data_IF_810457782464
#
_entry.id   IF_810457782464
#
_cell.length_a   1.000
_cell.length_b   1.000
_cell.length_c   1.000
_cell.angle_alpha   90.00
_cell.angle_beta   90.00
_cell.angle_gamma   90.00
#
_symmetry.space_group_name_H-M   'P 1'
#
loop_
_entity.id
_entity.type
_entity.pdbx_description
1 polymer ?
#
# COMPACT_ATOMS: atom_id res chain seq x y z
N UNK A 1 -23.03 30.33 18.37
CA UNK A 1 -21.71 30.16 19.78
C UNK A 1 -21.09 28.97 19.19
N UNK A 2 -19.91 29.34 19.03
CA UNK A 2 -18.56 28.40 18.57
C UNK A 2 -18.20 27.24 19.86
N UNK A 3 -18.85 25.62 19.56
CA UNK A 3 -18.51 24.45 20.37
C UNK A 3 -17.08 24.88 20.46
N UNK A 4 -16.43 24.94 21.25
CA UNK A 4 -14.67 24.80 21.17
C UNK A 4 -14.63 23.38 21.17
N UNK A 5 -14.18 23.34 19.95
CA UNK A 5 -13.83 21.70 20.14
C UNK A 5 -11.97 21.52 20.42
N UNK A 6 -12.10 20.68 22.03
CA UNK A 6 -11.45 20.23 22.31
C UNK A 6 -10.56 19.05 22.00
N UNK A 7 -9.67 19.21 20.78
CA UNK A 7 -9.16 18.21 20.41
C UNK A 7 -7.89 17.99 20.91
N UNK A 8 -7.77 17.93 22.18
CA UNK A 8 -6.73 17.52 23.21
C UNK A 8 -6.97 15.86 23.64
N UNK A 9 -7.90 15.35 23.14
CA UNK A 9 -7.93 13.69 23.57
C UNK A 9 -8.17 13.15 22.27
N UNK A 10 -7.43 13.55 20.93
CA UNK A 10 -7.74 12.80 19.57
C UNK A 10 -6.35 13.38 18.93
N UNK A 11 -5.33 12.39 19.04
CA UNK A 11 -3.79 12.34 18.61
C UNK A 11 -3.20 11.68 18.23
N UNK A 12 -2.33 11.30 17.07
CA UNK A 12 -1.80 10.30 16.94
C UNK A 12 -0.55 10.27 17.81
N UNK A 13 -0.72 8.47 18.45
CA UNK A 13 0.33 8.27 19.22
C UNK A 13 2.06 8.40 18.68
N UNK A 14 2.69 8.88 19.09
CA UNK A 14 3.83 9.21 18.74
C UNK A 14 4.86 8.19 19.60
N UNK A 15 5.43 7.36 18.47
CA UNK A 15 6.44 6.33 19.07
C UNK A 15 7.89 6.09 18.66
N UNK A 16 9.05 6.39 19.90
CA UNK A 16 10.16 6.34 19.96
C UNK A 16 11.07 5.05 19.11
N UNK A 17 11.05 4.54 17.99
CA UNK A 17 11.75 3.37 17.59
C UNK A 17 13.18 2.84 18.35
N UNK A 18 13.64 3.70 18.04
CA UNK A 18 15.17 3.45 18.66
C UNK A 18 15.44 2.98 20.40
N UNK A 19 14.30 4.46 21.21
CA UNK A 19 14.79 3.48 22.70
C UNK A 19 13.16 2.53 23.04
N UNK A 20 12.32 2.33 22.11
CA UNK A 20 11.88 1.35 22.15
C UNK A 20 12.20 -0.48 21.99
N UNK A 21 13.11 -0.44 20.89
CA UNK A 21 13.92 -1.62 20.44
C UNK A 21 15.15 -1.35 21.58
N UNK A 22 15.95 -0.19 22.21
CA UNK A 22 16.67 -0.26 23.53
C UNK A 22 16.23 -0.61 24.63
N UNK A 23 14.95 -0.80 24.85
CA UNK A 23 14.18 -0.75 26.18
C UNK A 23 13.90 -2.48 26.82
N UNK A 24 13.81 -2.72 25.25
CA UNK A 24 13.43 -4.80 25.09
C UNK A 24 14.63 -5.29 25.11
N UNK A 25 15.73 -4.59 24.76
CA UNK A 25 17.20 -5.31 24.80
C UNK A 25 17.67 -6.36 23.09
N UNK A 26 16.52 -5.82 22.60
CA UNK A 26 15.78 -6.73 21.14
C UNK A 26 17.23 -6.64 20.34
N UNK A 27 17.75 -5.55 20.03
CA UNK A 27 18.88 -4.98 18.57
C UNK A 27 19.44 -3.63 19.33
N UNK A 28 20.49 -4.03 18.79
CA UNK A 28 21.86 -2.77 18.76
C UNK A 28 22.13 -2.48 17.02
N UNK A 29 21.39 -2.86 15.99
CA UNK A 29 21.43 -2.48 14.54
C UNK A 29 21.50 -0.79 14.41
N UNK A 30 22.53 -0.24 13.76
CA UNK A 30 22.35 1.02 14.08
C UNK A 30 21.59 1.43 12.31
N UNK A 31 20.71 2.30 12.44
CA UNK A 31 19.44 2.77 11.45
C UNK A 31 18.81 4.18 11.49
N UNK A 32 18.90 4.52 10.33
CA UNK A 32 17.77 6.07 10.41
C UNK A 32 16.10 5.28 10.06
N UNK A 33 14.98 6.45 9.96
CA UNK A 33 13.82 6.26 9.78
C UNK A 33 13.61 7.81 8.73
N UNK A 34 12.75 7.50 8.04
CA UNK A 34 11.83 8.84 7.63
C UNK A 34 10.63 8.72 8.61
N UNK A 35 10.20 9.39 9.03
CA UNK A 35 9.30 9.18 10.39
C UNK A 35 7.69 8.99 9.94
N UNK A 36 6.78 8.61 9.87
CA UNK A 36 5.58 8.74 9.15
C UNK A 36 4.98 7.22 10.38
N UNK A 37 3.15 7.43 9.90
CA UNK A 37 2.81 6.16 10.45
C UNK A 37 3.21 4.98 9.42
N UNK A 38 3.65 4.72 8.40
CA UNK A 38 3.96 4.10 7.80
C UNK A 38 5.95 3.97 7.46
N UNK A 39 6.62 4.39 8.56
CA UNK A 39 8.15 4.47 8.06
C UNK A 39 8.85 3.94 7.36
N UNK A 40 9.38 4.28 6.79
CA UNK A 40 11.16 3.57 5.84
C UNK A 40 12.09 3.74 6.65
N UNK A 41 12.95 2.20 6.92
CA UNK A 41 13.40 1.94 7.80
C UNK A 41 14.81 1.45 6.60
N UNK A 42 16.16 2.32 7.13
CA UNK A 42 17.38 2.08 6.44
C UNK A 42 18.26 1.70 7.48
N UNK A 43 18.69 0.53 7.43
CA UNK A 43 19.73 -0.29 8.43
C UNK A 43 21.40 0.06 7.55
N UNK A 44 22.15 0.82 8.68
CA UNK A 44 23.40 1.27 8.38
C UNK A 44 24.29 -0.06 7.69
N UNK A 45 24.75 0.30 6.71
CA UNK A 45 25.50 -0.79 5.67
C UNK A 45 24.79 -1.24 4.56
N UNK A 46 23.74 -0.74 4.55
CA UNK A 46 22.38 -1.18 3.72
C UNK A 46 22.55 -2.74 3.37
N UNK A 47 22.44 -3.78 4.21
CA UNK A 47 22.30 -5.38 4.05
C UNK A 47 21.55 -5.78 3.44
N UNK A 48 21.68 -7.27 2.27
CA UNK A 48 20.58 -7.31 1.82
C UNK A 48 19.26 -7.84 2.33
N UNK A 49 18.31 -8.40 1.97
CA UNK A 49 16.58 -8.39 2.60
C UNK A 49 17.05 -10.08 3.40
N UNK A 50 18.09 -10.66 2.78
CA UNK A 50 18.03 -12.06 3.56
C UNK A 50 19.18 -12.01 4.49
N UNK A 51 20.29 -11.28 4.71
CA UNK A 51 21.16 -11.02 5.45
C UNK A 51 20.67 -11.10 7.03
N UNK A 52 21.51 -11.84 7.63
CA UNK A 52 20.67 -12.04 9.29
C UNK A 52 20.79 -11.12 10.19
N UNK A 53 21.33 -9.79 9.88
CA UNK A 53 21.19 -8.68 10.37
C UNK A 53 19.69 -7.89 10.15
N UNK A 54 19.40 -8.18 8.60
CA UNK A 54 18.41 -7.42 8.49
C UNK A 54 16.56 -8.30 8.63
N UNK A 55 17.14 -9.73 8.72
CA UNK A 55 15.92 -10.92 9.37
C UNK A 55 15.97 -10.49 10.42
N UNK A 56 16.80 -10.57 11.87
CA UNK A 56 16.47 -10.17 12.86
C UNK A 56 16.13 -8.81 13.14
N UNK A 57 16.62 -7.68 12.24
CA UNK A 57 15.80 -6.17 12.62
C UNK A 57 14.12 -6.43 12.93
N UNK A 58 14.00 -6.48 11.51
CA UNK A 58 12.49 -7.15 10.59
C UNK A 58 11.72 -7.96 11.85
N UNK A 59 12.06 -9.03 12.62
CA UNK A 59 11.32 -9.46 13.44
C UNK A 59 11.45 -9.07 15.23
N UNK A 60 12.35 -7.83 15.41
CA UNK A 60 12.30 -7.46 16.72
C UNK A 60 11.81 -6.45 16.40
N UNK A 61 11.35 -5.81 14.99
CA UNK A 61 10.07 -4.51 15.72
C UNK A 61 8.79 -5.10 14.98
N UNK A 62 9.09 -6.33 14.60
CA UNK A 62 7.16 -6.88 14.08
C UNK A 62 6.69 -7.39 15.37
N UNK A 63 7.62 -7.75 16.39
CA UNK A 63 6.98 -8.11 17.99
C UNK A 63 7.03 -6.98 18.91
N UNK A 64 7.46 -5.79 18.55
CA UNK A 64 7.62 -4.31 19.53
C UNK A 64 5.93 -4.33 20.32
N UNK A 65 5.79 -3.92 21.37
CA UNK A 65 4.87 -3.92 22.31
C UNK A 65 4.77 -2.73 22.80
N UNK A 66 3.42 -1.67 22.76
CA UNK A 66 3.78 -0.73 23.65
C UNK A 66 2.58 -0.34 24.52
N UNK A 67 2.51 0.21 25.50
CA UNK A 67 1.53 0.31 26.18
C UNK A 67 0.72 2.16 25.76
N UNK A 68 -0.08 1.63 25.56
CA UNK A 68 -1.47 2.77 24.64
C UNK A 68 -1.21 3.64 25.70
N UNK A 69 -1.31 5.17 25.53
CA UNK A 69 -1.46 6.13 27.03
C UNK A 69 -2.47 6.49 26.68
N UNK A 70 -4.04 6.26 25.52
CA UNK A 70 -5.08 6.51 25.83
C UNK A 70 -5.96 5.43 26.21
N UNK A 71 -5.91 4.38 26.22
CA UNK A 71 -6.91 2.88 26.26
C UNK A 71 -5.89 2.51 27.77
N UNK A 72 -4.59 2.70 27.65
CA UNK A 72 -4.15 1.82 28.67
C UNK A 72 -3.49 0.11 28.68
N UNK A 73 -3.71 -0.15 27.49
CA UNK A 73 -3.90 -1.37 26.99
C UNK A 73 -2.63 -1.68 26.34
N UNK A 74 -2.28 -2.94 26.37
CA UNK A 74 -0.81 -3.17 25.38
C UNK A 74 -1.50 -3.33 24.45
N UNK A 75 -0.66 -2.86 22.94
CA UNK A 75 -0.86 -2.97 21.64
C UNK A 75 0.20 -3.57 20.97
N UNK A 76 0.64 -3.67 20.00
CA UNK A 76 1.55 -4.23 18.70
C UNK A 76 1.85 -2.90 18.25
N UNK A 77 3.03 -2.59 17.99
CA UNK A 77 3.53 -1.32 16.99
C UNK A 77 3.34 -1.54 16.07
N UNK A 78 3.60 -2.94 15.57
CA UNK A 78 3.72 -2.99 14.08
C UNK A 78 2.26 -3.68 13.39
N UNK A 79 2.04 -3.07 12.18
CA UNK A 79 0.86 -4.17 11.88
C UNK A 79 0.96 -4.72 10.97
N UNK A 80 1.94 -3.96 10.03
CA UNK A 80 2.49 -4.68 8.80
C UNK A 80 4.15 -4.77 8.56
N UNK A 81 5.22 -5.10 8.08
CA UNK A 81 6.10 -5.12 7.62
C UNK A 81 6.35 -5.46 5.88
N UNK A 82 7.33 -4.62 5.27
CA UNK A 82 7.35 -4.88 4.05
C UNK A 82 8.98 -4.97 3.58
N UNK A 83 9.25 -5.90 3.33
CA UNK A 83 10.52 -5.92 2.86
C UNK A 83 10.74 -5.84 1.18
N UNK A 84 11.95 -6.09 0.53
CA UNK A 84 11.77 -5.48 -0.79
C UNK A 84 11.04 -5.99 -2.23
N UNK A 85 10.89 -7.20 -0.98
CA UNK A 85 9.70 -8.21 -2.30
C UNK A 85 8.48 -7.32 -2.63
N UNK A 86 8.31 -7.51 -0.93
CA UNK A 86 6.47 -6.66 -0.58
C UNK A 86 6.21 -5.36 -1.00
N UNK A 87 7.17 -4.27 -1.01
CA UNK A 87 7.64 -3.05 -1.59
C UNK A 87 7.69 -2.85 -2.85
N UNK A 88 8.34 -3.60 -3.74
CA UNK A 88 8.16 -3.53 -5.19
C UNK A 88 6.08 -4.15 -5.23
N UNK A 89 5.75 -4.71 -4.72
CA UNK A 89 4.10 -5.11 -4.91
C UNK A 89 3.31 -3.93 -4.86
N UNK A 90 4.02 -3.60 -3.86
CA UNK A 90 2.94 -2.21 -3.48
C UNK A 90 3.70 -1.15 -4.25
N UNK A 91 4.35 -1.04 -5.38
CA UNK A 91 4.76 0.08 -5.84
C UNK A 91 5.70 0.97 -4.79
N UNK A 92 6.50 0.39 -4.20
CA UNK A 92 7.25 1.49 -2.93
C UNK A 92 8.69 1.66 -3.23
N UNK A 93 9.57 1.13 -4.42
CA UNK A 93 10.63 0.65 -5.02
C UNK A 93 10.94 1.49 -5.86
N UNK A 94 12.22 2.40 -5.81
CA UNK A 94 12.15 3.45 -6.87
C UNK A 94 13.41 2.91 -7.72
N UNK A 95 13.70 3.99 -8.84
CA UNK A 95 14.85 3.41 -9.98
C UNK A 95 16.10 3.51 -9.42
N UNK A 96 16.37 4.34 -7.89
CA UNK A 96 17.78 4.66 -7.26
C UNK A 96 17.83 3.65 -6.40
N UNK A 97 18.59 2.83 -5.71
CA UNK A 97 18.90 1.75 -5.19
C UNK A 97 18.77 2.64 -3.68
N UNK A 98 20.06 3.81 -3.98
CA UNK A 98 19.96 4.27 -2.41
C UNK A 98 18.74 5.22 -1.75
N UNK A 99 18.14 5.24 -2.61
CA UNK A 99 16.35 6.02 -1.75
C UNK A 99 15.76 4.45 -1.65
N UNK A 100 16.01 3.69 -2.21
CA UNK A 100 15.22 2.34 -1.83
C UNK A 100 15.58 1.86 -0.32
N UNK A 101 14.74 2.06 0.62
CA UNK A 101 15.05 1.66 2.19
C UNK A 101 15.33 -0.42 2.39
N UNK A 102 15.40 0.17 3.77
CA UNK A 102 15.54 -1.52 3.64
C UNK A 102 14.34 -2.55 4.32
N UNK A 103 13.61 -1.91 4.64
CA UNK A 103 12.37 -2.19 4.56
C UNK A 103 11.79 -0.85 4.65
N UNK A 104 10.06 -1.45 4.71
CA UNK A 104 8.92 -0.51 5.58
C UNK A 104 8.06 -0.88 6.58
N UNK A 105 7.60 -0.10 7.52
CA UNK A 105 7.07 -0.78 9.15
C UNK A 105 5.72 -0.12 8.57
N UNK A 106 4.98 -0.60 8.71
CA UNK A 106 3.08 -0.27 8.83
C UNK A 106 2.99 -0.26 10.32
N UNK A 107 2.54 0.95 10.88
CA UNK A 107 2.21 1.02 12.01
C UNK A 107 1.43 0.74 12.31
N UNK A 108 0.46 0.26 13.60
CA UNK A 108 -0.91 0.13 14.36
C UNK A 108 -1.97 1.25 14.22
N UNK A 109 -2.98 1.00 14.36
CA UNK A 109 -3.83 2.59 14.13
C UNK A 109 -3.30 3.37 15.45
N UNK A 110 -3.72 4.66 14.76
CA UNK A 110 -3.23 6.26 15.50
C UNK A 110 -1.38 6.05 15.64
N UNK A 111 -0.92 4.84 15.41
CA UNK A 111 0.80 4.96 15.80
C UNK A 111 1.38 6.19 14.37
N UNK A 112 2.29 7.41 15.10
CA UNK A 112 3.21 7.84 14.47
C UNK A 112 4.75 7.24 14.68
N UNK A 113 5.75 6.45 13.76
CA UNK A 113 6.98 6.08 14.61
C UNK A 113 7.91 6.85 13.93
N UNK A 114 8.73 7.21 15.32
CA UNK A 114 9.95 8.20 14.79
C UNK A 114 11.26 7.30 15.00
N UNK A 115 12.62 7.68 15.08
CA UNK A 115 13.48 7.30 15.74
C UNK A 115 14.74 8.22 15.88
N UNK A 116 14.42 8.87 17.47
CA UNK A 116 15.68 9.85 17.80
C UNK A 116 17.28 9.58 17.86
N UNK A 117 17.61 8.29 17.60
CA UNK A 117 18.81 8.07 17.34
C UNK A 117 19.26 7.62 18.74
N UNK A 118 18.44 7.53 20.12
CA UNK A 118 18.83 7.37 21.72
C UNK A 118 18.65 5.95 21.67
N UNK A 119 20.14 5.45 22.37
CA UNK A 119 19.93 3.94 23.44
C UNK A 119 19.76 3.90 24.63
N UNK A 120 19.10 5.09 25.30
CA UNK A 120 18.51 5.63 26.10
C UNK A 120 17.00 4.40 26.32
N UNK A 121 17.29 3.46 27.41
CA UNK A 121 15.83 2.68 27.72
C UNK A 121 14.53 3.47 28.38
N UNK A 122 13.17 3.70 28.25
CA UNK A 122 12.44 3.74 28.58
C UNK A 122 12.19 3.67 30.12
N UNK A 123 12.21 4.16 31.15
CA UNK A 123 12.44 4.23 32.03
C UNK A 123 10.82 3.11 32.88
N UNK A 124 9.82 4.14 32.21
CA UNK A 124 8.09 3.61 32.18
C UNK A 124 8.23 3.42 30.77
N UNK A 125 6.53 2.51 30.09
CA UNK A 125 6.06 2.28 29.15
C UNK A 125 5.85 3.50 28.58
N UNK A 126 5.07 4.61 29.06
CA UNK A 126 5.25 5.68 28.59
C UNK A 126 6.03 6.79 28.14
N UNK A 127 7.20 6.55 28.51
CA UNK A 127 8.22 7.39 28.13
C UNK A 127 9.03 7.78 26.44
N UNK A 128 8.48 6.44 25.73
CA UNK A 128 8.76 6.34 24.81
C UNK A 128 7.55 6.19 24.02
N UNK A 129 6.07 6.05 24.46
CA UNK A 129 5.32 6.82 23.97
C UNK A 129 4.50 7.73 24.07
N UNK A 130 3.73 8.87 23.57
CA UNK A 130 3.60 9.88 23.91
C UNK A 130 2.37 10.59 22.77
N UNK A 131 0.95 11.17 23.39
CA UNK A 131 0.44 11.62 22.84
C UNK A 131 0.94 13.69 22.87
N UNK A 132 1.57 13.60 21.42
CA UNK A 132 1.60 15.54 21.47
C UNK A 132 0.33 16.46 21.08
N UNK A 133 0.27 17.13 21.92
CA UNK A 133 -1.02 18.18 22.12
C UNK A 133 -1.19 18.55 20.76
N UNK A 134 -2.05 18.63 19.54
CA UNK A 134 -2.43 19.48 18.44
C UNK A 134 -1.72 18.71 17.26
N UNK A 135 -1.27 16.85 17.62
CA UNK A 135 -0.81 16.44 16.39
C UNK A 135 -1.89 15.09 16.49
N UNK A 136 -2.83 15.42 15.37
CA UNK A 136 -4.38 14.47 14.61
C UNK A 136 -4.96 13.71 14.32
N UNK A 137 -3.74 14.15 13.31
CA UNK A 137 -3.86 13.58 11.91
C UNK A 137 -3.02 13.38 10.74
N UNK A 138 -2.42 12.15 10.09
CA UNK A 138 -1.33 12.19 9.92
C UNK A 138 -2.13 11.06 8.09
N UNK A 139 -1.24 10.76 7.43
CA UNK A 139 -1.59 9.73 5.99
C UNK A 139 -0.17 9.04 5.97
N UNK A 140 -0.52 8.31 5.21
CA UNK A 140 0.98 6.87 4.76
C UNK A 140 0.96 6.01 5.52
N UNK A 141 -0.29 5.26 6.14
CA UNK A 141 -0.84 3.83 6.43
C UNK A 141 -1.67 2.98 5.38
N UNK A 142 -2.32 2.19 5.52
CA UNK A 142 -3.07 1.42 4.52
C UNK A 142 -4.12 0.60 5.80
N UNK A 143 -4.15 0.89 6.70
CA UNK A 143 -5.34 0.81 7.03
C UNK A 143 -6.97 1.50 6.52
N UNK A 144 -7.98 0.81 6.71
CA UNK A 144 -8.90 1.73 6.09
C UNK A 144 -9.45 2.58 6.45
N UNK A 145 -9.71 4.08 7.46
CA UNK A 145 -9.58 5.19 7.85
C UNK A 145 -8.90 5.81 7.18
N UNK A 146 -7.74 5.68 7.01
CA UNK A 146 -6.91 6.37 6.39
C UNK A 146 -6.44 6.37 4.79
N UNK A 147 -6.83 5.11 4.14
CA UNK A 147 -7.32 4.48 2.82
C UNK A 147 -8.47 4.53 2.17
N UNK A 148 -9.82 4.60 3.06
CA UNK A 148 -11.33 4.34 2.14
C UNK A 148 -11.59 5.91 2.50
N UNK A 149 -10.86 6.69 1.59
CA UNK A 149 -11.64 8.33 1.41
C UNK A 149 -12.38 8.44 0.71
N UNK A 150 -12.73 9.71 0.00
CA UNK A 150 -13.96 9.75 -1.39
C UNK A 150 -13.26 10.66 -2.32
N UNK A 151 -13.62 10.34 -3.36
CA UNK A 151 -13.68 11.05 -4.53
C UNK A 151 -14.96 11.38 -5.51
N UNK A 152 -14.61 12.74 -5.82
CA UNK A 152 -15.87 13.56 -6.20
C UNK A 152 -15.39 14.17 -7.77
N UNK A 153 -16.17 13.49 -8.38
CA UNK A 153 -15.88 13.74 -10.11
C UNK A 153 -17.60 14.35 -10.49
N UNK A 154 -17.44 15.55 -10.93
CA UNK A 154 -18.93 16.43 -12.04
C UNK A 154 -18.26 17.24 -12.65
N UNK A 155 -19.30 16.74 -13.64
CA UNK A 155 -18.51 17.68 -15.04
C UNK A 155 -19.16 16.67 -16.71
N UNK A 156 -19.46 17.22 -18.11
CA UNK A 156 -19.73 16.66 -19.00
C UNK A 156 -19.19 15.56 -18.91
N UNK A 157 -19.59 14.15 -19.32
CA UNK A 157 -19.00 12.94 -19.66
C UNK A 157 -19.58 12.46 -18.28
N UNK A 158 -19.57 12.65 -17.17
CA UNK A 158 -19.31 12.15 -15.44
C UNK A 158 -21.20 11.44 -15.52
N UNK A 159 -21.16 10.37 -14.93
CA UNK A 159 -22.32 9.78 -14.42
C UNK A 159 -23.35 10.66 -13.70
N UNK A 160 -24.36 10.75 -13.74
CA UNK A 160 -25.20 11.21 -12.58
C UNK A 160 -25.49 10.19 -11.30
N UNK A 161 -24.63 9.22 -10.65
CA UNK A 161 -25.20 8.12 -10.03
C UNK A 161 -24.78 8.26 -8.68
N UNK A 162 -24.85 9.53 -8.03
CA UNK A 162 -25.22 9.71 -6.59
C UNK A 162 -23.32 9.25 -6.09
N UNK A 163 -23.65 8.48 -4.61
CA UNK A 163 -22.90 7.88 -4.02
C UNK A 163 -22.42 6.47 -4.69
N UNK A 164 -21.55 6.21 -4.88
CA UNK A 164 -21.16 4.60 -4.70
C UNK A 164 -19.87 4.04 -4.23
N UNK A 165 -19.73 3.19 -3.60
CA UNK A 165 -18.90 2.45 -3.12
C UNK A 165 -17.98 1.14 -3.43
N UNK A 166 -18.66 1.12 -5.11
CA UNK A 166 -18.67 -0.44 -5.60
C UNK A 166 -17.69 -0.26 -6.63
N UNK A 167 -16.74 1.06 -6.52
CA UNK A 167 -15.51 1.20 -7.36
C UNK A 167 -14.39 1.21 -6.85
N UNK A 168 -13.46 0.67 -6.86
CA UNK A 168 -11.95 0.95 -6.39
C UNK A 168 -11.59 1.57 -7.19
N UNK A 169 -10.74 2.18 -6.39
CA UNK A 169 -10.03 3.59 -7.85
C UNK A 169 -8.59 4.28 -6.52
N UNK A 170 -7.87 4.64 -7.14
CA UNK A 170 -6.85 5.27 -6.23
C UNK A 170 -6.30 6.56 -6.92
N UNK A 171 -5.39 7.26 -6.58
CA UNK A 171 -4.74 8.53 -7.23
C UNK A 171 -3.98 8.64 -8.41
N UNK A 172 -3.71 7.00 -8.61
CA UNK A 172 -3.44 7.03 -9.92
C UNK A 172 -4.22 6.97 -11.48
N UNK A 173 -5.64 7.07 -10.87
CA UNK A 173 -7.06 6.23 -11.94
C UNK A 173 -7.29 8.35 -12.34
N UNK A 174 -6.74 9.59 -11.65
CA UNK A 174 -6.98 10.49 -11.68
C UNK A 174 -7.16 10.80 -13.20
N UNK A 175 -5.54 11.09 -13.60
CA UNK A 175 -5.56 11.32 -14.60
C UNK A 175 -5.82 10.50 -15.93
N UNK A 176 -5.75 9.62 -16.35
CA UNK A 176 -6.24 8.74 -17.36
C UNK A 176 -7.71 9.18 -17.27
N UNK A 177 -8.39 9.03 -16.25
CA UNK A 177 -9.70 9.20 -16.03
C UNK A 177 -10.08 10.69 -17.05
N UNK A 178 -9.28 11.59 -16.59
CA UNK A 178 -9.51 12.96 -17.12
C UNK A 178 -9.06 12.85 -18.39
N UNK A 179 -8.13 12.59 -18.86
CA UNK A 179 -7.39 12.52 -20.44
C UNK A 179 -9.25 11.76 -21.05
N UNK A 180 -9.56 10.49 -20.61
CA UNK A 180 -10.29 10.22 -21.33
C UNK A 180 -11.56 10.95 -21.63
N UNK A 181 -12.33 11.84 -20.95
CA UNK A 181 -13.64 12.30 -20.50
C UNK A 181 -12.91 13.68 -21.53
N UNK A 182 -11.59 14.31 -21.56
CA UNK A 182 -11.62 15.16 -22.31
C UNK A 182 -11.50 14.57 -24.18
N UNK A 183 -10.93 14.03 -24.52
CA UNK A 183 -10.41 13.01 -25.72
C UNK A 183 -8.90 13.34 -26.00
N UNK A 184 -7.74 13.70 -25.02
CA UNK A 184 -6.55 13.32 -25.56
C UNK A 184 -5.86 12.24 -24.82
N UNK A 185 -4.22 12.38 -25.22
CA UNK A 185 -4.02 11.63 -25.00
C UNK A 185 -2.71 11.56 -24.36
N UNK A 186 -1.47 11.12 -23.86
CA UNK A 186 0.17 11.89 -23.65
C UNK A 186 0.44 10.52 -23.81
N UNK A 187 2.17 11.01 -23.70
CA UNK A 187 3.28 9.87 -24.06
C UNK A 187 3.57 9.25 -22.77
N UNK A 188 2.79 9.12 -21.59
CA UNK A 188 3.05 8.84 -20.13
C UNK A 188 2.29 7.84 -19.78
N UNK A 189 2.91 6.52 -19.33
CA UNK A 189 2.75 5.37 -18.84
C UNK A 189 1.87 5.17 -17.39
N UNK A 190 0.94 5.01 -17.66
CA UNK A 190 -0.31 4.94 -16.38
C UNK A 190 0.03 4.01 -15.93
N UNK A 191 -0.02 3.65 -14.56
CA UNK A 191 0.16 2.80 -13.15
C UNK A 191 -1.36 2.51 -13.09
N UNK A 192 -2.79 3.56 -13.05
CA UNK A 192 -3.84 3.63 -13.32
C UNK A 192 -4.36 4.03 -14.21
N UNK A 193 -5.70 3.68 -14.55
CA UNK A 193 -6.59 3.25 -15.40
C UNK A 193 -7.70 3.97 -15.59
N UNK A 194 -8.36 4.27 -16.72
CA UNK A 194 -10.00 5.36 -16.64
C UNK A 194 -10.97 4.59 -15.88
N UNK A 195 -11.47 5.24 -15.34
CA UNK A 195 -12.70 4.62 -14.31
C UNK A 195 -14.06 4.72 -15.24
N UNK A 196 -14.10 3.73 -15.99
CA UNK A 196 -15.58 3.79 -16.51
C UNK A 196 -16.26 3.64 -16.01
N UNK A 197 -16.27 3.13 -14.67
CA UNK A 197 -17.75 3.12 -13.93
C UNK A 197 -18.44 4.66 -14.18
N UNK A 198 -17.46 5.65 -13.81
CA UNK A 198 -18.28 7.04 -13.74
C UNK A 198 -18.38 7.92 -14.71
N UNK A 199 -17.83 6.92 -15.96
CA UNK A 199 -18.04 7.61 -17.02
C UNK A 199 -20.04 7.64 -17.65
N UNK A 200 -20.00 8.66 -18.10
CA UNK A 200 -22.18 7.78 -18.54
C UNK A 200 -21.70 7.67 -20.19
N UNK A 201 -22.79 6.81 -20.31
CA UNK A 201 -23.13 5.54 -21.34
C UNK A 201 -22.42 6.52 -22.96
N UNK A 202 -22.57 7.91 -23.17
CA UNK A 202 -21.63 8.07 -24.35
C UNK A 202 -20.30 8.63 -24.11
N UNK A 203 -19.79 9.03 -23.38
CA UNK A 203 -18.26 9.75 -22.40
C UNK A 203 -17.18 8.42 -23.52
N UNK A 204 -15.77 8.32 -23.68
CA UNK A 204 -14.67 7.40 -23.82
C UNK A 204 -14.70 7.48 -25.31
N UNK A 205 -13.90 6.40 -25.78
CA UNK A 205 -13.57 6.39 -27.03
C UNK A 205 -15.07 5.58 -28.18
N UNK A 206 -14.75 5.34 -28.47
CA UNK A 206 -16.20 4.74 -29.74
C UNK A 206 -16.08 2.82 -28.87
N UNK A 207 -14.76 2.80 -28.79
CA UNK A 207 -14.19 1.10 -28.51
C UNK A 207 -15.00 1.32 -27.22
N UNK A 208 -14.41 2.01 -26.30
CA UNK A 208 -14.65 2.17 -24.82
C UNK A 208 -16.45 1.73 -24.70
N UNK A 209 -17.28 2.06 -25.74
CA UNK A 209 -18.67 2.55 -24.98
C UNK A 209 -19.34 0.68 -26.03
N UNK A 210 -18.36 0.36 -26.83
CA UNK A 210 -18.96 -1.09 -27.52
C UNK A 210 -18.22 -2.22 -27.02
N UNK A 211 -17.26 -2.06 -26.16
CA UNK A 211 -16.68 -3.51 -24.94
C UNK A 211 -17.02 -2.57 -24.11
N UNK A 212 -18.06 -2.08 -23.29
CA UNK A 212 -17.95 -1.23 -21.79
C UNK A 212 -17.94 -2.24 -20.82
N UNK A 213 -18.53 -3.72 -21.24
CA UNK A 213 -18.70 -4.24 -19.74
C UNK A 213 -17.49 -5.27 -19.72
N UNK A 214 -16.70 -5.83 -20.64
CA UNK A 214 -15.49 -6.36 -20.78
C UNK A 214 -14.15 -5.44 -19.94
N UNK A 215 -14.22 -4.17 -20.52
CA UNK A 215 -13.42 -3.03 -20.05
C UNK A 215 -13.36 -2.89 -18.56
N UNK A 216 -15.06 -3.05 -17.92
CA UNK A 216 -14.88 -2.68 -16.91
C UNK A 216 -14.33 -4.04 -15.60
N UNK A 217 -14.98 -4.98 -16.46
CA UNK A 217 -14.26 -5.98 -15.23
C UNK A 217 -12.73 -6.75 -15.41
N UNK A 218 -11.94 -5.89 -17.10
CA UNK A 218 -10.69 -5.91 -16.91
C UNK A 218 -10.00 -4.92 -16.37
N UNK A 219 -10.35 -3.81 -15.93
CA UNK A 219 -10.05 -2.64 -15.42
C UNK A 219 -10.06 -2.98 -13.85
N UNK A 220 -11.38 -3.43 -13.55
CA UNK A 220 -11.16 -4.07 -12.03
C UNK A 220 -10.34 -4.98 -11.72
N UNK A 221 -9.90 -6.22 -12.75
CA UNK A 221 -9.48 -7.02 -12.47
C UNK A 221 -7.77 -6.42 -12.20
N UNK A 222 -7.68 -5.80 -12.98
CA UNK A 222 -6.29 -5.09 -12.88
C UNK A 222 -5.97 -4.24 -11.68
N UNK A 223 -6.72 -3.38 -11.52
CA UNK A 223 -6.37 -2.83 -9.70
C UNK A 223 -6.37 -3.59 -8.74
N UNK A 224 -6.96 -4.95 -8.90
CA UNK A 224 -7.13 -5.46 -7.45
C UNK A 224 -5.82 -6.58 -7.57
N UNK A 225 -5.20 -6.83 -8.60
CA UNK A 225 -3.29 -7.18 -8.83
C UNK A 225 -2.53 -6.10 -8.51
N UNK A 226 -2.76 -5.00 -9.63
CA UNK A 226 -1.87 -3.94 -10.14
C UNK A 226 -1.62 -2.48 -8.60
N UNK A 227 -2.66 -2.27 -8.14
CA UNK A 227 -2.86 -1.08 -7.30
C UNK A 227 -2.62 -1.64 -5.96
N UNK A 228 -1.20 -0.74 -5.46
CA UNK A 228 -0.96 -0.61 -3.98
C UNK A 228 -1.44 -1.65 -3.07
N UNK A 229 -2.48 -1.02 -2.69
CA UNK A 229 -3.55 -1.60 -1.80
C UNK A 229 -4.61 -2.56 -2.71
N UNK A 230 -4.77 -3.09 -3.55
CA UNK A 230 -5.41 -3.58 -4.59
C UNK A 230 -5.22 -5.06 -3.56
N UNK A 231 -6.24 -5.91 -3.85
CA UNK A 231 -6.17 -7.32 -2.91
C UNK A 231 -5.06 -7.98 -2.91
N UNK A 232 -3.64 -7.95 -3.84
CA UNK A 232 -2.33 -8.78 -4.07
C UNK A 232 -1.49 -8.01 -3.44
N UNK A 233 -1.71 -6.91 -3.02
CA UNK A 233 -0.77 -6.42 -2.07
C UNK A 233 -1.12 -6.37 -0.70
N UNK A 234 -2.37 -6.18 -0.47
CA UNK A 234 -2.57 -6.63 0.79
C UNK A 234 -2.90 -7.84 1.20
N UNK A 235 -2.57 -8.98 0.28
CA UNK A 235 -2.75 -10.32 0.59
C UNK A 235 -1.84 -10.42 1.21
N UNK A 236 -0.52 -10.40 0.46
CA UNK A 236 0.82 -10.97 0.41
C UNK A 236 1.70 -10.17 1.50
N UNK A 237 0.96 -8.42 2.23
CA UNK A 237 1.57 -7.40 2.94
C UNK A 237 1.38 -8.28 3.94
N UNK A 238 0.30 -8.89 4.55
CA UNK A 238 -0.56 -9.95 5.59
C UNK A 238 0.10 -11.40 5.42
N UNK A 239 0.63 -12.10 4.60
CA UNK A 239 0.95 -13.72 4.84
C UNK A 239 2.43 -13.19 5.33
N UNK A 240 3.42 -12.50 4.68
CA UNK A 240 4.99 -11.75 4.78
C UNK A 240 4.92 -11.41 5.97
N UNK A 241 4.33 -10.26 6.64
CA UNK A 241 4.27 -10.13 8.05
C UNK A 241 4.11 -11.07 9.06
N UNK A 242 3.26 -12.25 9.16
CA UNK A 242 2.07 -13.26 9.57
C UNK A 242 4.25 -14.84 9.58
N UNK A 243 4.68 -14.47 8.77
CA UNK A 243 5.66 -15.42 8.20
C UNK A 243 6.60 -14.92 9.14
N UNK A 244 7.23 -13.48 9.75
CA UNK A 244 8.40 -13.15 10.69
C UNK A 244 8.06 -14.29 11.87
N UNK A 245 7.18 -14.25 11.70
CA UNK A 245 6.96 -15.47 13.62
C UNK A 245 7.91 -16.28 13.45
N UNK A 246 8.06 -16.70 11.64
CA UNK A 246 8.83 -18.47 11.79
C UNK A 246 10.24 -18.53 11.52
N UNK A 247 11.25 -19.75 10.89
CA UNK A 247 12.06 -19.42 11.23
C UNK A 247 12.93 -18.42 9.71
N UNK A 248 13.96 -17.91 9.24
CA UNK A 248 14.35 -18.11 8.39
C UNK A 248 14.39 -18.34 7.43
N UNK A 249 14.42 -19.84 7.19
CA UNK A 249 14.16 -20.88 6.38
C UNK A 249 12.96 -20.63 5.68
N UNK A 250 11.98 -20.51 6.20
CA UNK A 250 10.34 -20.47 5.92
C UNK A 250 10.40 -18.81 5.94
N UNK A 251 10.87 -17.83 6.06
CA UNK A 251 10.22 -16.55 5.65
C UNK A 251 11.14 -16.98 4.13
N UNK A 252 12.73 -17.20 3.72
CA UNK A 252 13.63 -16.98 2.58
C UNK A 252 12.32 -17.78 1.25
N UNK A 253 12.01 -18.81 1.72
CA UNK A 253 11.27 -19.60 1.37
C UNK A 253 9.79 -19.03 0.72
N UNK A 254 8.96 -18.42 1.62
CA UNK A 254 8.11 -17.12 1.07
C UNK A 254 8.06 -16.38 0.29
N UNK A 255 9.67 -15.49 0.74
CA UNK A 255 10.17 -14.69 -0.27
C UNK A 255 10.03 -15.10 -1.70
N UNK A 256 10.87 -15.97 -2.01
CA UNK A 256 11.13 -16.74 -3.37
C UNK A 256 10.03 -16.78 -3.97
N UNK A 257 8.06 -17.50 -2.86
CA UNK A 257 7.67 -17.92 -3.69
C UNK A 257 6.58 -16.27 -4.19
N UNK A 258 7.13 -15.59 -2.94
CA UNK A 258 6.35 -13.80 -3.65
C UNK A 258 7.09 -13.22 -4.75
N UNK A 259 8.26 -13.47 -4.91
CA UNK A 259 8.99 -12.50 -6.18
C UNK A 259 8.53 -13.48 -7.26
N UNK A 260 8.12 -14.99 -7.72
CA UNK A 260 7.53 -15.51 -8.79
C UNK A 260 6.22 -15.26 -8.84
N UNK A 261 5.17 -14.39 -7.86
CA UNK A 261 4.14 -13.95 -8.16
C UNK A 261 4.25 -12.53 -8.43
N UNK A 262 5.52 -11.95 -7.94
CA UNK A 262 5.74 -10.88 -8.70
C UNK A 262 5.86 -10.48 -10.15
N UNK A 263 7.00 -11.54 -10.57
CA UNK A 263 6.79 -11.75 -11.96
C UNK A 263 5.58 -12.09 -13.16
N UNK A 264 4.85 -12.85 -12.24
CA UNK A 264 3.50 -13.07 -12.95
C UNK A 264 2.50 -12.34 -12.92
N UNK A 265 2.60 -11.41 -12.15
CA UNK A 265 1.31 -10.14 -11.56
C UNK A 265 2.34 -9.18 -13.09
N UNK A 266 3.94 -8.13 -12.94
CA UNK A 266 4.31 -7.39 -14.04
C UNK A 266 3.36 -8.09 -14.83
N UNK A 267 3.97 -9.25 -15.25
CA UNK A 267 3.69 -9.80 -16.90
C UNK A 267 2.19 -9.45 -17.65
N UNK A 268 1.31 -9.95 -16.48
CA UNK A 268 -0.03 -9.85 -16.74
C UNK A 268 -0.50 -8.41 -16.47
N UNK A 269 -0.12 -7.68 -15.68
CA UNK A 269 -0.63 -5.94 -15.20
C UNK A 269 -0.23 -5.40 -16.54
N UNK A 270 0.95 -5.56 -17.33
CA UNK A 270 1.07 -5.35 -18.43
C UNK A 270 0.45 -5.36 -19.82
N UNK A 271 -0.04 -6.93 -19.85
CA UNK A 271 -1.03 -6.96 -20.59
C UNK A 271 -2.49 -6.23 -20.75
N UNK A 272 -2.97 -6.55 -19.46
CA UNK A 272 -4.07 -5.60 -18.87
C UNK A 272 -3.97 -4.42 -19.67
N UNK A 273 -3.07 -3.39 -18.95
CA UNK A 273 -3.15 -2.01 -19.36
C UNK A 273 -3.16 -1.55 -20.40
N UNK A 274 -2.13 -2.55 -21.43
CA UNK A 274 -2.10 -1.88 -22.69
C UNK A 274 -3.36 -2.37 -23.35
N UNK A 275 -3.71 -3.29 -23.01
CA UNK A 275 -5.50 -3.58 -23.41
C UNK A 275 -6.19 -2.70 -23.36
N UNK A 276 -6.59 -1.51 -21.82
CA UNK A 276 -7.01 -0.79 -21.57
C UNK A 276 -6.40 0.32 -22.00
N UNK A 277 -5.62 0.79 -22.19
CA UNK A 277 -4.75 2.31 -22.61
C UNK A 277 -5.34 1.93 -24.34
N UNK A 278 -5.23 0.97 -25.24
CA UNK A 278 -5.28 0.86 -26.60
C UNK A 278 -6.88 0.78 -26.63
N UNK A 279 -7.71 0.50 -26.09
CA UNK A 279 -8.99 1.12 -26.07
C UNK A 279 -9.71 2.30 -25.77
N UNK A 280 -9.15 3.05 -24.88
CA UNK A 280 -9.56 3.90 -24.04
C UNK A 280 -8.50 5.25 -25.04
N UNK A 281 -8.00 5.49 -25.62
CA UNK A 281 -7.04 6.47 -26.35
C UNK A 281 -6.74 6.35 -28.01
N UNK A 282 -6.01 4.79 -28.45
CA UNK A 282 -6.16 4.33 -29.70
C UNK A 282 -7.22 3.86 -30.11
N UNK A 283 -8.25 3.78 -29.20
CA UNK A 283 -9.53 3.21 -30.07
C UNK A 283 -9.40 2.24 -30.66
N UNK A 284 -8.62 0.88 -30.68
CA UNK A 284 -8.32 0.33 -31.02
C UNK A 284 -9.53 -1.17 -30.27
N UNK A 285 -9.76 -2.22 -31.62
CA UNK A 285 -10.84 -2.96 -30.71
C UNK A 285 -9.95 -3.82 -29.80
N UNK A 286 -10.82 -4.25 -28.88
CA UNK A 286 -10.29 -4.88 -28.02
C UNK A 286 -10.76 -6.58 -28.67
N UNK A 287 -9.29 -7.67 -27.59
CA UNK A 287 -10.42 -9.02 -27.86
C UNK A 287 -10.41 -9.54 -27.17
N UNK A 288 -12.23 -9.99 -27.13
CA UNK A 288 -12.98 -10.29 -25.89
C UNK A 288 -12.54 -11.52 -25.59
N UNK A 289 -11.78 -12.62 -25.85
CA UNK A 289 -11.66 -13.88 -25.57
C UNK A 289 -10.15 -13.47 -24.78
N UNK A 290 -9.08 -12.84 -25.00
CA UNK A 290 -7.66 -12.60 -24.39
C UNK A 290 -8.27 -12.09 -23.22
N UNK A 291 -9.41 -10.70 -23.23
CA UNK A 291 -9.24 -10.03 -22.30
C UNK A 291 -10.01 -11.30 -20.99
N UNK A 292 -11.43 -11.57 -21.40
CA UNK A 292 -11.42 -12.81 -20.41
C UNK A 292 -10.58 -13.75 -19.64
N UNK A 293 -9.19 -14.38 -20.38
CA UNK A 293 -8.08 -15.45 -20.73
C UNK A 293 -7.47 -14.27 -19.58
N UNK A 294 -7.39 -12.95 -19.53
CA UNK A 294 -6.21 -12.42 -18.38
C UNK A 294 -6.83 -12.06 -17.17
N UNK A 295 -8.10 -11.95 -17.42
CA UNK A 295 -9.39 -11.74 -16.20
C UNK A 295 -9.35 -13.38 -15.49
N UNK A 296 -9.57 -14.31 -16.00
CA UNK A 296 -9.22 -15.75 -15.36
C UNK A 296 -8.33 -15.82 -14.62
N UNK A 297 -6.59 -15.23 -15.48
CA UNK A 297 -5.76 -15.54 -14.88
C UNK A 297 -5.07 -14.56 -13.87
N UNK A 298 -6.10 -13.29 -13.66
CA UNK A 298 -5.80 -12.48 -12.64
C UNK A 298 -6.74 -13.19 -11.44
N UNK A 299 -7.18 -13.78 -11.44
CA UNK A 299 -8.37 -14.65 -10.25
C UNK A 299 -7.77 -15.52 -9.65
N UNK A 300 -6.76 -16.35 -10.63
CA UNK A 300 -5.95 -17.13 -10.35
C UNK A 300 -4.67 -17.05 -9.32
N UNK A 301 -4.17 -15.70 -9.96
CA UNK A 301 -3.09 -15.03 -9.05
C UNK A 301 -3.28 -14.98 -8.09
N UNK A 302 -4.43 -14.13 -7.89
CA UNK A 302 -5.19 -14.03 -6.35
C UNK A 302 -5.76 -15.17 -5.45
N UNK A 303 -6.20 -16.00 -6.37
CA UNK A 303 -6.00 -17.57 -5.47
C UNK A 303 -4.80 -17.81 -4.96
N UNK A 304 -4.05 -18.03 -5.57
CA UNK A 304 -2.11 -18.34 -5.65
C UNK A 304 -1.55 -17.49 -4.35
N UNK A 305 -1.91 -16.10 -4.06
CA UNK A 305 -1.52 -15.28 -3.44
C UNK A 305 -2.06 -15.63 -1.78
N UNK A 306 -3.14 -16.29 -1.45
CA UNK A 306 -3.40 -17.04 -0.64
C UNK A 306 -2.71 -18.36 0.53
N UNK A 307 -1.38 -17.88 0.38
CA UNK A 307 -0.49 -19.17 0.57
C UNK A 307 -0.98 -19.31 2.25
N UNK A 308 -0.87 -20.60 2.51
CA UNK A 308 -1.36 -21.10 3.76
C UNK A 308 0.18 -20.78 4.68
#
# INVERSE_FOLDING_TARGET
MAVPCTFAQIGEINADLSRLLATQALNTTKFTVHSDSAPTVYITGNPGQTDAVTRKFERDVATLTVVNPITGNTDMLTAALAGVTEMKLLHMVTADPARTPTFTLFGNEDYFIFASGSTASCKSGTECVTEPNGFAWNHGDFQSDITQTWLGLVGPGVRRQGITSDVFSDHSDIRPTLMALVGIEDDYDHDGRALFEVLDGNAGSRTVRAHRETLLRLAQSYKQINAPLGSLGKQTLKTSTDALSGDDVTYTTLDGDLAKLLGRRDTLASKMIDMIEDATFDRRAIDEQLAKALIDDANDLLASARIK
#
